data_IF_525019056674
#
_entry.id   IF_525019056674
#
_cell.length_a   1.000
_cell.length_b   1.000
_cell.length_c   1.000
_cell.angle_alpha   90.00
_cell.angle_beta   90.00
_cell.angle_gamma   90.00
#
_symmetry.space_group_name_H-M   'P 1'
#
loop_
_entity.id
_entity.type
_entity.pdbx_description
1 polymer ?
#
# COMPACT_ATOMS: atom_id res chain seq x y z
N UNK A 1 3.53 47.54 -19.95
CA UNK A 1 3.99 46.47 -21.06
C UNK A 1 3.71 44.88 -20.97
N UNK A 2 2.57 44.99 -21.48
CA UNK A 2 2.13 43.33 -21.63
C UNK A 2 2.26 42.75 -22.47
N UNK A 3 2.53 41.41 -22.66
CA UNK A 3 2.70 40.56 -23.66
C UNK A 3 1.95 39.32 -23.50
N UNK A 4 0.65 39.36 -23.71
CA UNK A 4 0.07 38.42 -24.88
C UNK A 4 -0.08 37.44 -24.77
N UNK A 5 -0.84 36.40 -24.22
CA UNK A 5 -1.98 35.35 -24.44
C UNK A 5 -2.18 35.18 -25.95
N UNK A 6 -1.99 34.10 -26.48
CA UNK A 6 -3.27 33.66 -27.55
C UNK A 6 -2.50 33.40 -29.05
N UNK A 7 -2.26 31.76 -29.20
CA UNK A 7 -2.33 31.45 -30.38
C UNK A 7 -1.54 30.01 -30.10
N UNK A 8 -2.87 28.94 -30.22
CA UNK A 8 -3.67 28.31 -30.43
C UNK A 8 -3.50 27.89 -32.00
N UNK A 9 -3.66 26.52 -32.08
CA UNK A 9 -4.04 26.37 -33.45
C UNK A 9 -2.49 25.38 -34.34
N UNK A 10 -2.65 24.26 -34.03
CA UNK A 10 -2.67 23.00 -35.15
C UNK A 10 -2.53 21.43 -34.82
N UNK A 11 -3.39 20.54 -35.11
CA UNK A 11 -2.86 19.13 -35.56
C UNK A 11 -2.26 18.29 -35.00
N UNK A 12 -2.56 16.92 -34.20
CA UNK A 12 -3.84 16.68 -35.23
C UNK A 12 -4.34 15.03 -34.84
N UNK A 13 -5.82 15.05 -34.72
CA UNK A 13 -6.83 13.98 -34.55
C UNK A 13 -5.80 12.56 -34.47
N UNK A 14 -6.54 11.96 -33.86
CA UNK A 14 -7.04 10.64 -33.82
C UNK A 14 -7.77 9.87 -33.39
N UNK A 15 -8.77 9.63 -33.87
CA UNK A 15 -10.26 9.19 -33.16
C UNK A 15 -10.13 7.45 -33.18
N UNK A 16 -10.21 6.58 -32.31
CA UNK A 16 -10.49 5.22 -32.63
C UNK A 16 -11.46 5.09 -31.56
N UNK A 17 -12.98 4.98 -31.82
CA UNK A 17 -13.78 3.67 -31.10
C UNK A 17 -14.07 3.39 -29.57
N UNK A 18 -14.98 3.71 -29.15
CA UNK A 18 -15.98 3.70 -28.16
C UNK A 18 -16.87 2.64 -28.24
N UNK A 19 -16.69 1.15 -28.22
CA UNK A 19 -17.81 -0.04 -28.74
C UNK A 19 -18.30 0.04 -26.29
N UNK A 20 -18.98 0.55 -26.33
CA UNK A 20 -19.94 0.10 -25.19
C UNK A 20 -20.87 -1.24 -25.14
N UNK A 21 -20.22 -2.37 -24.66
CA UNK A 21 -20.69 -3.34 -24.26
C UNK A 21 -21.35 -3.55 -23.09
N UNK A 22 -22.66 -3.20 -22.56
CA UNK A 22 -23.39 -3.46 -21.19
C UNK A 22 -23.48 -5.38 -20.86
N UNK A 23 -23.10 -5.89 -20.18
CA UNK A 23 -23.75 -6.49 -19.50
C UNK A 23 -24.74 -6.56 -18.42
N UNK A 24 -25.57 -7.11 -17.94
CA UNK A 24 -25.96 -7.09 -16.66
C UNK A 24 -25.52 -8.04 -15.41
N UNK A 25 -24.95 -7.39 -14.19
CA UNK A 25 -24.63 -8.02 -13.31
C UNK A 25 -25.69 -9.26 -12.44
N UNK A 26 -25.28 -10.25 -12.57
CA UNK A 26 -26.13 -11.30 -11.69
C UNK A 26 -25.16 -11.87 -11.15
N UNK A 27 -25.16 -11.50 -9.59
CA UNK A 27 -23.99 -12.73 -9.21
C UNK A 27 -23.85 -13.86 -9.32
N UNK A 28 -23.24 -14.73 -9.55
CA UNK A 28 -22.44 -15.62 -9.82
C UNK A 28 -21.49 -16.68 -8.79
N UNK A 29 -22.21 -17.43 -7.98
CA UNK A 29 -22.05 -18.11 -7.02
C UNK A 29 -20.56 -19.18 -7.71
N UNK A 30 -19.40 -18.92 -7.41
CA UNK A 30 -18.02 -19.59 -7.77
C UNK A 30 -18.40 -21.29 -7.38
N UNK A 31 -18.60 -21.72 -8.54
CA UNK A 31 -18.00 -23.64 -8.35
C UNK A 31 -16.78 -23.61 -8.79
N UNK A 32 -16.05 -23.90 -8.09
CA UNK A 32 -14.30 -24.51 -8.27
C UNK A 32 -14.86 -25.67 -9.47
N UNK A 33 -14.59 -25.48 -11.10
CA UNK A 33 -14.00 -26.61 -11.37
C UNK A 33 -13.16 -27.11 -11.72
N UNK A 34 -13.18 -28.67 -10.46
CA UNK A 34 -12.28 -29.51 -11.14
C UNK A 34 -12.07 -30.38 -12.19
N UNK A 35 -11.05 -30.02 -13.14
CA UNK A 35 -10.93 -30.72 -14.55
C UNK A 35 -10.99 -32.23 -14.05
N UNK A 36 -11.50 -33.47 -14.32
CA UNK A 36 -11.56 -34.89 -14.27
C UNK A 36 -10.61 -35.55 -15.45
N UNK A 37 -9.44 -35.84 -14.70
CA UNK A 37 -8.55 -37.08 -15.47
C UNK A 37 -8.63 -38.09 -15.90
N UNK A 38 -9.08 -38.71 -16.99
CA UNK A 38 -9.56 -39.83 -16.52
C UNK A 38 -8.25 -41.17 -16.56
N UNK A 39 -8.56 -41.87 -15.22
CA UNK A 39 -7.67 -42.94 -15.46
C UNK A 39 -7.81 -43.75 -16.10
N UNK A 40 -6.85 -44.79 -16.57
CA UNK A 40 -7.42 -46.08 -17.04
C UNK A 40 -7.84 -47.01 -16.30
N UNK A 41 -8.61 -47.76 -16.83
CA UNK A 41 -9.66 -49.00 -16.15
C UNK A 41 -8.53 -50.26 -16.39
N UNK A 42 -8.41 -51.48 -15.56
CA UNK A 42 -7.60 -52.76 -15.12
C UNK A 42 -8.90 -53.50 -15.58
N UNK A 43 -8.51 -54.44 -16.93
CA UNK A 43 -9.18 -55.71 -16.66
C UNK A 43 -8.84 -56.61 -15.98
N UNK A 44 -9.36 -57.97 -16.00
CA UNK A 44 -10.25 -58.75 -14.44
C UNK A 44 -9.49 -60.18 -14.83
N UNK A 45 -8.68 -60.44 -13.50
CA UNK A 45 -8.62 -61.85 -13.41
C UNK A 45 -7.95 -62.82 -14.29
N UNK A 46 -6.82 -63.23 -13.79
CA UNK A 46 -5.69 -64.59 -14.05
C UNK A 46 -5.54 -64.87 -12.62
N UNK A 47 -5.75 -66.27 -12.03
CA UNK A 47 -5.77 -66.94 -10.99
C UNK A 47 -4.44 -66.95 -10.21
N UNK A 48 -4.38 -67.16 -8.63
CA UNK A 48 -3.69 -66.70 -7.47
C UNK A 48 -3.35 -68.61 -7.47
N UNK A 49 -2.30 -68.93 -7.35
CA UNK A 49 -1.39 -69.96 -7.14
C UNK A 49 -0.93 -69.76 -6.29
N UNK A 50 -1.57 -70.95 -4.45
CA UNK A 50 -0.81 -70.23 -2.75
C UNK A 50 0.65 -70.16 -2.39
N UNK A 51 0.81 -69.24 -2.18
CA UNK A 51 2.71 -68.86 -1.54
C UNK A 51 3.21 -69.80 -0.93
N UNK A 52 4.35 -70.18 -1.45
CA UNK A 52 5.37 -70.81 -1.10
C UNK A 52 6.40 -69.56 0.10
N UNK A 53 6.06 -70.24 1.50
CA UNK A 53 7.27 -69.15 2.32
C UNK A 53 8.44 -69.23 2.16
N UNK A 54 8.90 -68.18 1.74
CA UNK A 54 10.45 -67.83 1.79
C UNK A 54 10.92 -66.72 3.06
N UNK A 55 11.79 -66.90 4.01
CA UNK A 55 12.34 -66.19 5.28
C UNK A 55 13.05 -65.32 5.13
N UNK A 56 12.34 -64.80 6.19
CA UNK A 56 12.92 -63.11 6.29
C UNK A 56 14.37 -63.47 6.94
N UNK A 57 15.20 -62.87 6.08
CA UNK A 57 16.63 -62.57 6.60
C UNK A 57 16.63 -61.23 7.07
N UNK A 58 17.59 -60.90 8.59
CA UNK A 58 17.44 -59.52 8.97
C UNK A 58 18.10 -58.43 8.35
N UNK A 59 17.19 -57.58 8.86
CA UNK A 59 17.72 -56.31 7.94
C UNK A 59 19.23 -55.64 8.31
N UNK A 60 19.86 -55.60 7.06
CA UNK A 60 21.56 -54.82 7.12
C UNK A 60 21.13 -53.68 7.19
N UNK A 61 22.10 -53.15 8.21
CA UNK A 61 22.13 -51.61 8.99
C UNK A 61 21.90 -50.68 7.33
N UNK A 62 21.37 -50.00 7.63
CA UNK A 62 21.24 -48.54 6.56
C UNK A 62 22.76 -47.85 6.79
N UNK A 63 23.24 -47.70 6.18
CA UNK A 63 24.53 -46.43 6.13
C UNK A 63 23.97 -45.06 6.34
N UNK A 64 24.14 -44.49 7.91
CA UNK A 64 23.79 -43.53 8.06
C UNK A 64 23.91 -42.01 6.66
N UNK A 65 22.72 -41.62 6.98
CA UNK A 65 22.76 -40.39 5.75
C UNK A 65 23.59 -39.14 6.30
N UNK A 66 24.90 -39.33 6.93
CA UNK A 66 25.89 -37.85 6.80
C UNK A 66 25.92 -37.32 5.91
N UNK A 67 24.86 -36.53 5.13
CA UNK A 67 24.87 -35.28 4.48
C UNK A 67 23.77 -34.22 4.51
N UNK A 68 23.82 -33.29 5.34
CA UNK A 68 22.97 -32.33 4.76
C UNK A 68 23.70 -31.43 3.03
N UNK A 69 23.25 -32.40 2.27
CA UNK A 69 22.95 -32.44 0.63
C UNK A 69 22.58 -30.71 0.83
N UNK A 70 23.60 -29.62 0.53
CA UNK A 70 22.65 -28.36 0.40
C UNK A 70 22.35 -28.38 -0.98
N UNK A 71 21.36 -29.14 -1.19
CA UNK A 71 20.16 -28.72 -2.26
C UNK A 71 20.40 -27.38 -2.96
N UNK A 72 21.16 -27.50 -3.86
CA UNK A 72 21.54 -26.30 -4.70
C UNK A 72 20.28 -26.17 -5.44
N UNK A 73 19.18 -25.69 -5.22
CA UNK A 73 18.03 -25.51 -5.62
C UNK A 73 18.60 -24.67 -7.48
N UNK A 74 18.27 -25.73 -8.09
CA UNK A 74 19.00 -25.32 -9.66
C UNK A 74 18.34 -24.21 -10.56
N UNK A 75 16.64 -23.59 -9.17
CA UNK A 75 15.99 -22.75 -10.11
C UNK A 75 16.04 -21.36 -9.13
N UNK A 76 16.55 -21.14 -8.39
CA UNK A 76 16.81 -20.22 -7.37
C UNK A 76 16.95 -18.71 -7.66
N UNK A 77 16.94 -17.68 -7.59
CA UNK A 77 17.59 -16.49 -7.61
C UNK A 77 18.82 -16.20 -8.16
N UNK A 78 19.76 -16.76 -8.15
CA UNK A 78 21.07 -16.57 -8.59
C UNK A 78 21.26 -17.42 -9.94
N UNK A 79 19.96 -18.64 -10.42
CA UNK A 79 19.93 -19.09 -11.68
C UNK A 79 18.84 -18.03 -12.92
N UNK A 80 18.14 -17.17 -11.99
CA UNK A 80 17.38 -15.90 -12.38
C UNK A 80 18.18 -15.02 -13.12
N UNK A 81 19.29 -14.37 -12.21
CA UNK A 81 20.55 -13.49 -12.61
C UNK A 81 21.38 -14.00 -13.41
N UNK A 82 21.49 -15.15 -13.38
CA UNK A 82 22.90 -15.68 -14.34
C UNK A 82 22.40 -15.98 -15.92
N UNK A 83 20.98 -16.30 -15.67
CA UNK A 83 20.74 -16.71 -17.29
C UNK A 83 19.17 -16.10 -17.70
N UNK A 84 19.07 -15.21 -17.05
CA UNK A 84 17.51 -14.75 -16.93
C UNK A 84 18.27 -13.09 -18.18
N UNK A 85 17.71 -13.30 -18.94
CA UNK A 85 17.47 -11.82 -20.27
C UNK A 85 17.20 -10.46 -19.20
N UNK A 86 17.28 -9.52 -20.41
CA UNK A 86 17.68 -8.38 -19.84
C UNK A 86 16.39 -7.68 -19.53
N UNK A 87 15.54 -8.00 -20.02
CA UNK A 87 13.84 -8.05 -19.57
C UNK A 87 13.60 -8.07 -18.41
N UNK A 88 14.32 -9.40 -17.81
CA UNK A 88 14.17 -10.18 -16.29
C UNK A 88 14.60 -9.67 -15.72
N UNK A 89 15.99 -9.06 -15.64
CA UNK A 89 16.23 -8.56 -14.43
C UNK A 89 16.05 -7.08 -14.73
N UNK A 90 15.19 -6.38 -15.64
CA UNK A 90 14.69 -5.38 -15.77
C UNK A 90 13.21 -4.98 -14.69
N UNK A 91 12.88 -6.38 -14.90
CA UNK A 91 11.18 -6.25 -14.01
C UNK A 91 12.03 -6.73 -12.74
N UNK A 92 12.72 -7.62 -12.10
CA UNK A 92 13.24 -7.50 -10.97
C UNK A 92 13.84 -6.51 -10.22
N UNK A 93 14.32 -5.90 -10.84
CA UNK A 93 15.19 -4.49 -10.34
C UNK A 93 13.56 -3.35 -9.80
N UNK A 94 12.62 -3.41 -10.55
CA UNK A 94 11.98 -2.70 -10.42
C UNK A 94 11.05 -2.65 -9.38
N UNK A 95 10.61 -4.25 -9.31
CA UNK A 95 10.45 -4.69 -7.78
C UNK A 95 10.87 -4.84 -6.90
N UNK A 96 12.40 -4.34 -6.85
CA UNK A 96 13.06 -4.68 -5.51
C UNK A 96 12.69 -3.07 -5.06
N UNK A 97 13.18 -1.81 -6.29
CA UNK A 97 13.10 -0.33 -6.36
C UNK A 97 11.64 -0.14 -5.48
N UNK A 98 10.60 -0.88 -5.91
CA UNK A 98 9.11 -0.63 -5.38
C UNK A 98 9.07 -0.79 -4.16
N UNK A 99 9.75 -1.86 -3.32
CA UNK A 99 9.54 -2.48 -2.35
C UNK A 99 10.32 -1.51 -1.22
N UNK A 100 11.67 -1.10 -1.48
CA UNK A 100 12.68 -0.27 -0.47
C UNK A 100 11.99 0.24 -0.34
N UNK A 101 10.84 1.30 -1.45
CA UNK A 101 10.60 2.90 -1.55
C UNK A 101 9.41 2.18 -0.68
N UNK A 102 8.68 1.24 -0.97
CA UNK A 102 7.50 1.18 -0.26
C UNK A 102 7.72 0.97 1.39
N UNK A 103 8.67 0.21 1.82
CA UNK A 103 9.29 0.50 2.92
C UNK A 103 9.55 1.54 3.87
N UNK A 104 10.01 1.89 2.98
CA UNK A 104 10.92 3.28 3.47
C UNK A 104 10.17 4.74 4.07
N UNK A 105 8.50 4.40 3.19
CA UNK A 105 7.33 5.10 3.01
C UNK A 105 6.67 4.83 3.87
N UNK A 106 6.86 3.60 4.60
CA UNK A 106 5.45 2.82 5.39
C UNK A 106 6.21 3.36 7.01
N UNK A 107 7.57 3.43 7.15
CA UNK A 107 8.39 3.40 8.40
C UNK A 107 8.32 4.95 8.96
N UNK A 108 9.07 5.85 7.62
CA UNK A 108 8.29 7.39 7.46
C UNK A 108 7.48 8.25 7.97
N UNK A 109 5.71 7.79 7.80
CA UNK A 109 4.76 7.88 7.79
C UNK A 109 4.61 7.32 8.92
N UNK A 110 5.05 6.17 9.46
CA UNK A 110 4.21 5.73 10.56
C UNK A 110 5.13 6.44 12.17
N UNK A 111 6.34 7.18 11.73
CA UNK A 111 7.24 7.87 12.63
C UNK A 111 6.31 9.25 12.84
N UNK A 112 6.77 9.65 11.28
CA UNK A 112 5.78 10.72 11.27
C UNK A 112 4.01 10.78 12.36
N UNK A 113 3.66 10.32 12.03
CA UNK A 113 1.93 10.05 12.67
C UNK A 113 2.41 10.07 14.20
N UNK A 114 3.25 9.41 14.26
CA UNK A 114 3.38 9.01 15.79
C UNK A 114 3.73 10.12 17.06
N UNK A 115 4.61 10.72 15.59
CA UNK A 115 5.26 12.06 16.30
C UNK A 115 4.20 13.26 16.58
N UNK A 116 3.16 13.13 15.36
CA UNK A 116 1.96 14.01 15.30
C UNK A 116 1.25 14.04 17.02
N UNK A 117 0.88 12.56 16.83
CA UNK A 117 -0.27 12.21 17.84
C UNK A 117 0.48 12.81 19.25
N UNK A 118 1.74 12.50 19.31
CA UNK A 118 2.74 12.83 20.28
C UNK A 118 2.45 14.55 20.98
N UNK A 119 2.82 14.99 19.84
CA UNK A 119 2.31 16.95 19.67
C UNK A 119 0.93 16.95 19.61
N UNK A 120 0.02 16.01 19.47
CA UNK A 120 -1.07 16.50 19.84
C UNK A 120 -1.47 16.77 21.29
N UNK A 121 -0.93 15.45 22.17
CA UNK A 121 -1.12 15.63 23.34
C UNK A 121 -0.45 16.92 23.95
N UNK A 122 0.48 17.09 23.62
CA UNK A 122 1.48 18.36 24.17
C UNK A 122 0.49 19.69 23.69
N UNK A 123 0.28 19.41 22.88
CA UNK A 123 -0.64 20.83 22.49
C UNK A 123 -1.64 20.97 23.53
N UNK A 124 -2.78 20.14 23.55
CA UNK A 124 -3.61 20.01 24.47
C UNK A 124 -3.30 20.00 25.67
N UNK A 125 -2.05 19.76 26.28
CA UNK A 125 -1.70 20.26 27.61
C UNK A 125 -1.07 21.43 27.71
N UNK A 126 -0.19 22.24 26.86
CA UNK A 126 0.29 23.18 27.22
C UNK A 126 -0.72 24.84 26.14
N UNK A 127 -0.57 24.35 25.31
CA UNK A 127 -1.38 25.54 24.46
C UNK A 127 -2.79 25.85 25.29
N UNK A 128 -3.23 25.08 26.10
CA UNK A 128 -4.69 25.61 26.42
C UNK A 128 -4.85 25.67 27.90
N UNK A 129 -2.87 25.61 29.05
CA UNK A 129 -2.82 26.13 30.19
C UNK A 129 -2.25 27.54 29.85
N UNK A 130 -1.63 28.13 28.84
CA UNK A 130 -1.28 29.53 28.60
C UNK A 130 -1.78 30.59 28.65
N UNK A 131 -1.58 31.63 29.66
CA UNK A 131 -2.32 32.81 30.14
C UNK A 131 -3.24 33.42 28.66
N UNK A 132 -2.72 33.35 27.20
CA UNK A 132 -3.29 33.93 26.40
C UNK A 132 -2.78 32.85 24.99
N UNK A 133 -3.90 32.93 23.78
CA UNK A 133 -3.33 32.24 22.70
C UNK A 133 -1.86 32.58 22.03
N UNK A 134 -1.52 33.32 21.95
CA UNK A 134 -0.38 34.07 21.50
C UNK A 134 1.12 33.18 22.36
N UNK A 135 0.84 33.25 23.41
CA UNK A 135 1.87 32.42 24.34
C UNK A 135 1.61 31.59 24.41
N UNK A 136 0.28 30.49 23.91
CA UNK A 136 0.15 29.27 23.87
C UNK A 136 0.71 28.70 22.29
N UNK A 137 0.50 29.38 21.19
CA UNK A 137 1.56 29.13 20.02
C UNK A 137 2.40 29.41 20.45
N UNK A 138 3.67 30.29 21.05
CA UNK A 138 4.54 30.22 21.07
C UNK A 138 5.01 28.99 21.57
N UNK A 139 4.50 28.36 22.64
CA UNK A 139 5.44 27.22 23.76
C UNK A 139 5.15 25.86 22.74
N UNK A 140 4.40 26.07 21.77
CA UNK A 140 4.34 23.98 20.34
C UNK A 140 5.50 24.45 20.28
N UNK A 141 5.93 23.55 19.54
CA UNK A 141 7.42 22.99 18.56
C UNK A 141 6.86 24.07 17.25
N UNK A 142 7.96 24.48 16.46
CA UNK A 142 7.75 25.35 15.50
C UNK A 142 7.27 24.36 14.14
N UNK A 143 7.97 22.74 14.67
CA UNK A 143 7.54 22.06 13.15
C UNK A 143 5.69 21.35 13.50
N UNK A 144 5.33 21.85 14.59
CA UNK A 144 4.07 21.69 15.05
C UNK A 144 2.76 22.04 13.95
N UNK A 145 1.84 21.01 13.24
CA UNK A 145 0.76 21.69 12.48
C UNK A 145 -0.05 22.74 13.32
N UNK A 146 -0.21 22.00 14.92
CA UNK A 146 -1.16 22.99 15.69
C UNK A 146 -0.52 24.24 15.54
N UNK A 147 0.78 24.15 15.86
CA UNK A 147 1.58 25.55 16.17
C UNK A 147 1.11 26.59 14.54
N UNK A 148 1.34 25.88 13.84
CA UNK A 148 1.21 26.60 12.31
C UNK A 148 -0.99 26.81 12.07
N UNK A 149 -1.09 26.11 12.70
CA UNK A 149 -3.02 26.40 12.87
C UNK A 149 -3.33 27.41 13.70
N UNK A 150 -2.88 27.41 14.85
CA UNK A 150 -2.21 28.38 16.02
C UNK A 150 -2.53 29.82 15.09
N UNK A 151 -1.25 29.96 14.57
CA UNK A 151 -0.68 30.79 13.97
C UNK A 151 -1.16 31.43 12.73
N UNK A 152 -1.95 30.63 12.21
CA UNK A 152 -2.90 31.27 10.97
C UNK A 152 -3.91 31.85 11.50
N UNK A 153 -4.55 30.70 12.38
CA UNK A 153 -5.79 31.69 13.54
C UNK A 153 -5.60 33.10 14.15
N UNK A 154 -4.92 33.33 14.44
CA UNK A 154 -4.47 34.62 15.50
C UNK A 154 -4.42 35.72 14.13
N UNK A 155 -3.26 35.47 13.30
CA UNK A 155 -2.90 36.65 12.02
C UNK A 155 -3.82 36.83 11.44
N UNK A 156 -5.16 35.71 11.31
CA UNK A 156 -6.33 36.23 10.03
C UNK A 156 -6.74 36.96 10.95
N UNK A 157 -7.40 36.59 12.72
CA UNK A 157 -7.78 37.78 13.51
C UNK A 157 -6.96 39.35 13.57
N UNK A 158 -5.58 39.27 13.49
CA UNK A 158 -5.31 40.55 13.58
C UNK A 158 -5.61 41.68 12.34
N UNK A 159 -5.58 40.41 10.98
CA UNK A 159 -5.48 41.06 9.94
C UNK A 159 -7.08 41.77 9.51
N UNK A 160 -7.81 41.25 9.93
CA UNK A 160 -9.58 41.64 10.00
C UNK A 160 -9.52 43.05 10.73
N UNK A 161 -8.82 42.72 11.60
CA UNK A 161 -8.96 44.60 12.77
C UNK A 161 -8.01 44.98 11.78
N UNK A 162 -6.61 45.41 11.07
CA UNK A 162 -6.66 46.15 10.63
C UNK A 162 -6.64 46.92 8.92
N UNK A 163 -7.69 45.78 8.31
CA UNK A 163 -8.12 46.14 6.84
C UNK A 163 -9.83 46.50 7.07
N UNK A 164 -10.27 47.84 6.73
CA UNK A 164 -11.37 47.64 6.42
C UNK A 164 -12.52 46.87 5.24
N UNK A 165 -11.97 46.04 5.28
CA UNK A 165 -12.84 45.25 4.23
C UNK A 165 -14.04 44.67 5.36
N UNK A 166 -15.48 46.04 4.90
CA UNK A 166 -16.21 46.38 6.24
C UNK A 166 -17.59 44.81 5.72
N UNK A 167 -17.46 44.11 4.62
CA UNK A 167 -18.60 43.09 4.07
C UNK A 167 -18.08 41.32 4.79
N UNK A 168 -16.96 41.21 5.50
CA UNK A 168 -17.22 39.87 6.00
C UNK A 168 -16.95 39.77 7.07
N UNK A 169 -17.82 39.31 7.93
CA UNK A 169 -17.85 38.29 8.95
C UNK A 169 -16.41 38.14 9.52
N UNK A 170 -16.12 38.40 11.01
CA UNK A 170 -14.53 37.81 11.40
C UNK A 170 -14.80 36.52 11.85
N UNK A 171 -15.86 36.14 12.13
CA UNK A 171 -16.05 34.35 12.20
C UNK A 171 -15.59 33.82 10.71
N UNK A 172 -16.36 34.16 9.88
CA UNK A 172 -16.38 33.46 8.50
C UNK A 172 -14.84 33.70 8.00
N UNK A 173 -14.29 34.99 8.66
CA UNK A 173 -13.12 34.74 7.55
C UNK A 173 -12.13 34.45 8.40
N UNK A 174 -11.91 33.87 10.02
CA UNK A 174 -11.17 33.13 10.64
C UNK A 174 -11.28 31.78 10.37
N UNK A 175 -12.38 31.42 10.49
CA UNK A 175 -12.78 30.13 9.76
C UNK A 175 -12.47 29.43 8.61
N UNK A 176 -12.18 29.97 7.46
CA UNK A 176 -11.84 30.11 6.09
C UNK A 176 -10.18 29.74 6.06
N UNK A 177 -9.47 30.86 7.00
CA UNK A 177 -7.95 30.71 7.52
C UNK A 177 -7.86 29.37 8.21
N UNK A 178 -8.17 29.35 9.09
CA UNK A 178 -8.52 27.71 9.66
C UNK A 178 -8.42 26.37 9.21
N UNK A 179 -9.47 26.36 8.28
CA UNK A 179 -10.12 25.34 7.29
C UNK A 179 -9.01 25.16 6.48
N UNK A 180 -8.31 26.13 5.71
CA UNK A 180 -7.23 26.42 4.61
C UNK A 180 -5.84 25.50 5.29
N UNK A 181 -5.55 25.86 6.65
CA UNK A 181 -4.10 25.52 7.35
C UNK A 181 -4.51 23.96 7.55
N UNK A 182 -6.01 23.54 8.23
CA UNK A 182 -6.05 22.31 8.11
C UNK A 182 -6.62 21.37 6.95
N UNK A 183 -6.33 22.15 5.97
CA UNK A 183 -6.37 21.07 4.65
C UNK A 183 -4.87 20.93 4.58
N UNK A 184 -4.10 22.41 4.42
CA UNK A 184 -2.70 21.88 4.25
C UNK A 184 -1.89 20.94 4.89
N UNK A 185 -2.40 20.85 6.20
CA UNK A 185 -2.21 19.34 7.42
C UNK A 185 -2.61 18.62 6.62
N UNK A 186 -3.87 18.33 6.39
CA UNK A 186 -4.15 17.31 5.84
C UNK A 186 -3.30 16.94 4.14
N UNK A 187 -3.36 17.64 3.35
CA UNK A 187 -2.70 17.32 1.89
C UNK A 187 -0.91 16.91 2.29
N UNK A 188 0.01 17.26 3.69
CA UNK A 188 1.28 16.62 4.06
C UNK A 188 0.50 15.27 4.34
N UNK A 189 -0.29 15.05 5.26
CA UNK A 189 -0.09 13.70 5.83
C UNK A 189 -0.72 12.91 4.64
N UNK A 190 -1.03 13.28 2.94
CA UNK A 190 -1.48 12.22 2.18
C UNK A 190 -0.24 11.92 1.09
N UNK A 191 0.76 12.78 1.42
CA UNK A 191 2.10 12.75 0.43
C UNK A 191 2.73 11.05 0.79
N UNK A 192 3.08 11.18 -0.38
CA UNK A 192 3.63 9.53 -0.44
C UNK A 192 2.97 8.05 -0.49
N UNK A 193 1.32 8.26 0.36
CA UNK A 193 0.25 7.73 -0.04
C UNK A 193 -0.22 7.01 -1.15
N UNK A 194 0.19 7.73 -2.11
CA UNK A 194 -0.51 7.67 -3.67
C UNK A 194 0.42 7.05 -3.89
N UNK A 195 1.91 6.72 -3.93
CA UNK A 195 3.04 5.84 -4.36
C UNK A 195 2.39 4.40 -3.65
N UNK A 196 2.10 4.41 -2.81
CA UNK A 196 2.29 2.99 -1.80
C UNK A 196 0.85 1.99 -2.73
N UNK A 197 -0.38 2.87 -2.74
CA UNK A 197 -1.67 2.85 -3.48
C UNK A 197 -1.36 2.11 -4.61
N UNK A 198 -0.34 2.86 -5.54
CA UNK A 198 0.28 2.80 -6.76
C UNK A 198 0.89 0.88 -6.80
N UNK A 199 2.04 1.23 -5.90
CA UNK A 199 2.80 -0.16 -5.73
C UNK A 199 1.59 -0.98 -5.50
N UNK A 200 0.84 -1.06 -4.64
CA UNK A 200 0.27 -2.11 -4.08
C UNK A 200 -0.73 -2.48 -5.44
N UNK A 201 -1.35 -1.71 -6.20
CA UNK A 201 -1.96 -1.94 -7.58
C UNK A 201 -1.59 -2.55 -8.30
N UNK A 202 -0.15 -2.46 -8.88
CA UNK A 202 0.71 -2.26 -10.24
C UNK A 202 1.55 -3.69 -9.48
N UNK A 203 2.15 -3.92 -8.50
CA UNK A 203 3.38 -4.69 -8.49
C UNK A 203 2.72 -6.11 -8.87
N UNK A 204 1.56 -6.50 -8.77
CA UNK A 204 0.97 -7.95 -8.91
C UNK A 204 1.25 -8.17 -11.06
N UNK A 205 1.02 -7.26 -11.29
CA UNK A 205 1.07 -7.31 -13.18
C UNK A 205 2.73 -6.79 -13.42
N UNK A 206 3.02 -6.64 -12.65
CA UNK A 206 4.80 -6.26 -13.30
C UNK A 206 5.18 -7.81 -12.41
N UNK A 207 4.62 -8.22 -11.95
CA UNK A 207 5.16 -10.12 -11.44
C UNK A 207 4.58 -10.63 -12.53
N UNK A 208 3.38 -10.45 -12.73
CA UNK A 208 2.66 -11.24 -13.76
C UNK A 208 3.98 -11.17 -15.63
N UNK A 209 3.98 -9.97 -15.72
CA UNK A 209 4.62 -9.17 -16.99
C UNK A 209 5.89 -10.20 -17.08
N UNK A 210 6.14 -10.20 -16.03
CA UNK A 210 7.87 -10.86 -16.04
C UNK A 210 7.55 -12.85 -15.95
N UNK A 211 6.47 -13.10 -15.49
CA UNK A 211 6.30 -14.46 -16.43
C UNK A 211 6.08 -15.16 -17.53
N UNK A 212 5.44 -13.96 -18.21
CA UNK A 212 4.39 -14.20 -19.13
C UNK A 212 5.86 -13.78 -20.27
N UNK A 213 7.38 -12.70 -19.95
CA UNK A 213 8.23 -12.72 -20.90
C UNK A 213 9.12 -14.06 -20.60
N UNK A 214 9.33 -14.55 -19.47
CA UNK A 214 10.39 -15.72 -19.19
C UNK A 214 9.76 -17.04 -20.05
N UNK A 215 8.39 -17.39 -19.51
CA UNK A 215 7.57 -18.33 -20.46
C UNK A 215 7.92 -18.37 -22.07
N UNK A 216 7.18 -16.77 -22.60
CA UNK A 216 7.61 -16.38 -23.99
C UNK A 216 9.06 -17.00 -24.07
N UNK A 217 10.37 -16.56 -23.56
CA UNK A 217 11.79 -16.61 -24.11
C UNK A 217 12.03 -17.88 -23.82
N UNK A 218 11.83 -18.78 -23.03
CA UNK A 218 11.88 -20.28 -23.07
C UNK A 218 10.95 -20.98 -23.91
N UNK A 219 9.57 -20.90 -24.49
CA UNK A 219 8.93 -21.60 -26.14
C UNK A 219 9.93 -21.18 -26.66
N UNK A 220 10.31 -20.17 -27.18
CA UNK A 220 11.22 -19.35 -28.18
C UNK A 220 12.33 -20.27 -28.08
N UNK A 221 13.28 -20.44 -27.39
CA UNK A 221 14.26 -20.97 -27.43
C UNK A 221 13.95 -22.80 -27.78
N UNK A 222 13.28 -23.41 -27.12
CA UNK A 222 12.46 -24.48 -27.15
C UNK A 222 12.09 -24.78 -29.32
N UNK A 223 11.74 -23.95 -29.47
CA UNK A 223 10.84 -23.68 -30.88
C UNK A 223 12.21 -23.96 -32.08
N UNK A 224 13.25 -22.90 -31.61
CA UNK A 224 15.05 -22.71 -32.36
C UNK A 224 15.47 -24.42 -32.14
N UNK A 225 15.08 -24.50 -30.84
CA UNK A 225 15.77 -25.81 -30.54
C UNK A 225 15.78 -27.79 -31.56
N UNK A 226 14.31 -26.90 -31.56
CA UNK A 226 13.43 -28.20 -32.80
C UNK A 226 13.36 -29.48 -31.81
N UNK A 227 13.92 -29.39 -30.49
CA UNK A 227 13.08 -30.75 -29.63
C UNK A 227 12.52 -29.95 -28.70
N UNK A 228 11.52 -30.45 -28.13
CA UNK A 228 10.87 -30.42 -26.84
C UNK A 228 11.06 -31.52 -26.04
N UNK A 229 11.71 -31.52 -24.63
CA UNK A 229 12.23 -32.26 -23.70
C UNK A 229 11.59 -31.59 -22.16
N UNK A 230 11.14 -32.06 -21.59
CA UNK A 230 10.63 -31.45 -19.84
C UNK A 230 11.87 -30.89 -19.57
N UNK A 231 13.00 -31.72 -19.53
CA UNK A 231 13.78 -30.71 -18.80
C UNK A 231 14.44 -29.66 -18.99
N UNK A 232 14.29 -29.29 -20.80
CA UNK A 232 14.61 -28.32 -21.02
C UNK A 232 13.57 -27.12 -20.65
N UNK A 233 12.16 -27.24 -20.27
CA UNK A 233 11.16 -26.54 -19.79
C UNK A 233 11.22 -26.08 -18.81
N UNK A 234 11.25 -27.04 -17.96
CA UNK A 234 10.70 -27.32 -16.53
C UNK A 234 11.83 -25.73 -15.68
N UNK A 235 13.18 -25.57 -16.22
CA UNK A 235 14.06 -24.95 -15.02
C UNK A 235 13.19 -23.41 -15.35
N UNK A 236 13.63 -22.77 -17.00
CA UNK A 236 13.15 -21.48 -17.60
C UNK A 236 11.21 -21.12 -16.97
N UNK A 237 10.92 -22.05 -17.05
CA UNK A 237 9.09 -21.91 -16.28
C UNK A 237 9.22 -21.79 -14.81
N UNK A 238 10.10 -22.40 -13.98
CA UNK A 238 10.32 -22.55 -12.54
C UNK A 238 10.71 -20.86 -12.05
N UNK A 239 11.48 -20.78 -13.09
CA UNK A 239 12.17 -18.92 -12.45
C UNK A 239 11.05 -17.85 -12.75
N UNK A 240 10.39 -18.03 -14.14
CA UNK A 240 9.48 -17.26 -14.90
C UNK A 240 8.48 -16.90 -13.47
N UNK A 241 8.12 -18.19 -12.28
CA UNK A 241 7.02 -18.27 -11.46
C UNK A 241 7.20 -17.42 -10.18
N UNK A 242 8.73 -17.68 -10.00
CA UNK A 242 9.15 -16.80 -9.08
C UNK A 242 8.81 -15.30 -8.76
N UNK A 243 9.35 -14.70 -10.53
CA UNK A 243 8.46 -13.57 -10.37
C UNK A 243 7.58 -13.29 -9.97
N UNK A 244 6.08 -14.04 -10.03
CA UNK A 244 5.09 -13.70 -9.38
C UNK A 244 5.01 -13.49 -8.03
N UNK A 245 5.65 -14.43 -7.77
CA UNK A 245 5.40 -14.65 -6.24
C UNK A 245 6.22 -13.53 -5.49
N UNK A 246 7.23 -12.81 -6.05
CA UNK A 246 8.01 -11.65 -5.75
C UNK A 246 7.33 -10.48 -5.80
N UNK A 247 6.42 -10.38 -7.24
CA UNK A 247 5.64 -9.04 -7.27
C UNK A 247 4.57 -9.34 -6.70
N UNK A 248 4.00 -10.46 -5.68
CA UNK A 248 2.64 -10.59 -5.11
C UNK A 248 3.22 -10.01 -3.61
N UNK A 249 5.02 -10.67 -3.37
CA UNK A 249 5.88 -10.09 -1.89
C UNK A 249 5.77 -8.79 -1.64
N UNK A 250 6.00 -8.31 -3.38
CA UNK A 250 5.92 -6.54 -2.86
C UNK A 250 4.39 -5.72 -2.56
N UNK A 251 3.47 -6.15 -3.59
CA UNK A 251 2.41 -5.63 -3.48
C UNK A 251 1.88 -5.89 -1.93
N UNK A 252 1.55 -6.93 -1.37
CA UNK A 252 0.80 -7.14 -0.20
C UNK A 252 0.84 -6.58 0.74
N UNK A 253 2.41 -6.50 1.47
CA UNK A 253 2.73 -5.39 2.64
C UNK A 253 2.75 -3.67 2.08
N UNK A 254 2.52 -4.08 0.72
CA UNK A 254 2.38 -1.69 0.40
C UNK A 254 0.74 -2.08 -0.03
N UNK A 255 0.10 -2.82 0.53
CA UNK A 255 -1.51 -1.94 0.49
C UNK A 255 -2.12 -2.57 2.21
N UNK A 256 -1.22 -3.02 2.74
CA UNK A 256 -1.78 -3.50 4.22
C UNK A 256 -0.70 -2.02 4.98
N UNK A 257 0.38 -1.24 4.22
CA UNK A 257 0.66 -0.26 4.94
C UNK A 257 -0.02 0.60 4.65
N UNK A 258 -0.58 0.79 3.22
CA UNK A 258 -1.43 1.86 2.92
C UNK A 258 -2.87 2.24 3.80
N UNK A 259 -3.25 0.97 4.05
CA UNK A 259 -4.66 0.97 4.73
C UNK A 259 -4.35 1.12 6.02
N UNK A 260 -3.76 0.69 6.73
CA UNK A 260 -2.98 1.27 7.93
C UNK A 260 -2.48 2.80 8.33
N UNK A 261 -1.67 3.08 7.28
CA UNK A 261 -1.68 4.67 7.20
C UNK A 261 -2.75 5.80 6.92
N UNK A 262 -3.20 5.20 6.63
CA UNK A 262 -4.94 6.11 5.72
C UNK A 262 -6.54 6.03 7.47
N UNK A 263 -5.73 4.67 8.05
CA UNK A 263 -6.66 4.52 9.17
C UNK A 263 -6.02 5.66 10.25
N UNK A 264 -4.98 5.33 10.34
CA UNK A 264 -3.96 6.27 11.22
C UNK A 264 -4.36 7.80 10.93
N UNK A 265 -4.27 8.32 9.93
CA UNK A 265 -4.28 9.91 8.94
C UNK A 265 -5.70 9.77 9.51
N UNK A 266 -6.93 9.28 9.19
CA UNK A 266 -8.13 10.10 10.19
C UNK A 266 -8.01 10.10 11.42
N UNK A 267 -8.07 9.26 12.14
CA UNK A 267 -7.60 9.19 13.74
C UNK A 267 -6.47 10.92 14.52
N UNK A 268 -5.41 10.98 13.13
CA UNK A 268 -4.73 12.67 13.82
C UNK A 268 -5.23 13.09 13.20
N UNK A 269 -6.17 13.45 11.78
CA UNK A 269 -7.04 14.43 11.35
C UNK A 269 -7.92 14.66 12.35
N UNK A 270 -8.71 13.70 13.00
CA UNK A 270 -10.07 13.90 14.42
C UNK A 270 -9.27 14.75 15.16
N UNK A 271 -7.95 15.01 15.83
CA UNK A 271 -7.16 15.08 16.49
C UNK A 271 -7.38 16.79 16.22
N UNK A 272 -6.59 16.86 14.95
CA UNK A 272 -6.14 17.86 14.11
C UNK A 272 -7.93 19.25 14.39
N UNK A 273 -8.60 18.73 13.71
CA UNK A 273 -10.18 19.30 13.53
C UNK A 273 -10.56 19.64 14.84
N UNK A 274 -10.66 19.33 16.03
CA UNK A 274 -10.73 19.24 16.89
C UNK A 274 -10.03 20.54 18.08
N UNK A 275 -9.13 20.43 17.74
CA UNK A 275 -8.13 21.78 17.86
C UNK A 275 -8.64 22.96 17.56
N UNK A 276 -8.86 23.25 16.19
CA UNK A 276 -8.67 23.84 15.00
C UNK A 276 -10.38 24.51 15.60
N UNK A 277 -11.51 23.65 15.68
CA UNK A 277 -12.61 23.97 16.17
C UNK A 277 -13.30 24.63 17.73
N UNK A 278 -12.25 23.79 18.51
CA UNK A 278 -11.60 24.96 19.85
C UNK A 278 -11.00 26.20 19.76
N UNK A 279 -9.75 26.07 18.80
CA UNK A 279 -9.31 27.68 18.73
C UNK A 279 -9.90 28.65 18.03
N UNK A 280 -11.14 28.14 16.91
CA UNK A 280 -12.22 28.76 16.37
C UNK A 280 -12.71 29.74 17.13
N UNK A 281 -13.44 28.73 18.06
CA UNK A 281 -14.79 29.42 18.96
C UNK A 281 -13.61 30.30 20.17
N UNK A 282 -12.40 30.07 20.44
CA UNK A 282 -11.78 30.78 21.77
C UNK A 282 -11.65 32.26 21.09
N UNK A 283 -11.20 32.02 19.55
CA UNK A 283 -10.74 33.70 19.13
C UNK A 283 -11.99 34.46 19.21
N UNK A 284 -13.18 33.92 19.42
CA UNK A 284 -14.24 34.26 18.64
C UNK A 284 -14.89 34.89 20.31
N UNK A 285 -15.29 33.74 20.83
CA UNK A 285 -16.03 34.00 21.96
C UNK A 285 -14.85 34.93 22.87
N UNK A 286 -13.67 34.62 23.34
CA UNK A 286 -12.42 34.90 24.33
C UNK A 286 -12.34 33.70 25.54
N UNK A 287 -13.21 32.63 25.14
CA UNK A 287 -13.04 31.83 26.39
C UNK A 287 -13.15 30.58 25.73
N UNK A 288 -12.82 29.77 26.09
CA UNK A 288 -12.84 27.87 26.07
C UNK A 288 -14.38 27.64 26.53
N UNK A 289 -14.93 27.03 25.58
CA UNK A 289 -16.52 26.45 25.73
C UNK A 289 -15.57 24.83 26.30
N UNK A 290 -16.44 24.60 27.48
CA UNK A 290 -16.07 23.47 28.36
C UNK A 290 -16.43 22.65 27.07
N UNK A 291 -15.37 21.39 26.52
CA UNK A 291 -15.10 20.57 26.13
C UNK A 291 -16.36 19.29 26.83
N UNK A 292 -17.76 19.18 26.52
CA UNK A 292 -18.53 18.42 26.55
C UNK A 292 -17.99 16.55 26.66
N UNK A 293 -17.38 16.16 28.17
CA UNK A 293 -17.13 15.52 28.22
C UNK A 293 -17.22 13.42 28.01
N UNK A 294 -17.03 13.30 25.98
CA UNK A 294 -17.02 12.10 25.75
C UNK A 294 -16.88 10.97 26.78
N UNK A 295 -18.32 10.27 26.90
CA UNK A 295 -18.20 9.14 28.01
C UNK A 295 -17.59 8.16 27.57
N UNK A 296 -16.87 7.10 28.05
CA UNK A 296 -16.23 5.97 28.30
C UNK A 296 -16.90 5.19 27.80
N UNK A 297 -16.63 4.78 26.66
CA UNK A 297 -17.35 3.41 25.93
C UNK A 297 -17.96 2.23 26.46
N UNK A 298 -18.89 1.87 26.68
CA UNK A 298 -19.48 0.50 27.04
C UNK A 298 -19.11 -0.06 26.62
N UNK A 299 -18.50 -0.74 27.56
CA UNK A 299 -17.92 -2.44 28.14
C UNK A 299 -19.11 -3.78 27.41
N UNK A 300 -18.73 -3.61 25.86
CA UNK A 300 -19.55 -4.72 25.96
C UNK A 300 -19.05 -6.26 26.53
N UNK A 301 -19.41 -6.79 27.37
CA UNK A 301 -19.01 -7.58 28.06
C UNK A 301 -19.21 -9.09 27.11
N UNK A 302 -18.36 -9.69 26.63
CA UNK A 302 -18.22 -11.05 26.58
C UNK A 302 -19.61 -12.05 27.33
N UNK A 303 -20.85 -12.10 26.74
CA UNK A 303 -21.29 -13.23 27.66
C UNK A 303 -20.76 -14.34 27.35
N UNK A 304 -20.37 -15.39 28.09
CA UNK A 304 -20.05 -16.97 27.28
C UNK A 304 -20.63 -18.02 27.03
#
# INVERSE_FOLDING_TARGET
>A
MLKQSRMAAMSASLIFFTASVTPALLPQLAHAQAASVAAPQAEPNAAIAPAAKAEVAPPAALPAIDGQEKIANPYGLDALWREGDFVSRGTLLILVVMSMVSWYIMVAKTLEQSRLQRRAKKAEAQFWSATNLRAGAAQLDSGSPFRFIAETGLNAKDHHEGTSLEDVDLNSWVAVAIDRAVTAVSNRLQDGMAFLGTVGSTAPFVGLFGTVWGIYHALTAIGVAGQASIDKVAGPVGEALIMTAIGLGVAVPAVLGYNVLVRRNKSVMEQVRGFSEELHTVILSGKRVGTVASKPAVSVARMG
#
